data_IF_747633071594
#
_entry.id   IF_747633071594
#
_cell.length_a   1.000
_cell.length_b   1.000
_cell.length_c   1.000
_cell.angle_alpha   90.00
_cell.angle_beta   90.00
_cell.angle_gamma   90.00
#
_symmetry.space_group_name_H-M   'P 1'
#
loop_
_entity.id
_entity.type
_entity.pdbx_description
1 polymer ?
#
# COMPACT_ATOMS: atom_id res chain seq x y z
N UNK A 1 -15.38 12.92 5.04
CA UNK A 1 -15.55 14.23 3.98
C UNK A 1 -13.71 14.10 3.45
N UNK A 2 -13.58 14.62 2.20
CA UNK A 2 -12.17 15.02 1.52
C UNK A 2 -11.60 15.90 2.29
N UNK A 3 -10.61 15.82 2.68
CA UNK A 3 -9.74 17.16 2.98
C UNK A 3 -9.36 18.41 1.90
N UNK A 4 -9.42 17.46 0.77
CA UNK A 4 -8.84 18.55 -0.27
C UNK A 4 -10.32 18.57 -1.28
N UNK A 5 -10.58 20.10 -1.37
CA UNK A 5 -12.11 20.97 -1.70
C UNK A 5 -11.88 20.86 -3.56
N UNK A 6 -11.16 20.00 -4.30
CA UNK A 6 -11.04 19.91 -5.41
C UNK A 6 -11.62 18.39 -5.94
N UNK A 7 -11.57 17.21 -4.36
CA UNK A 7 -11.88 16.14 -5.00
C UNK A 7 -13.04 15.80 -5.09
N UNK A 8 -13.84 14.88 -5.62
CA UNK A 8 -15.98 14.48 -5.37
C UNK A 8 -15.74 14.69 -3.54
N UNK A 9 -16.86 13.69 -3.77
CA UNK A 9 -17.83 13.89 -2.18
C UNK A 9 -17.15 12.53 -1.54
N UNK A 10 -16.99 11.67 -2.42
CA UNK A 10 -16.35 10.54 -2.10
C UNK A 10 -14.93 9.82 -2.99
N UNK A 11 -13.79 10.42 -2.81
CA UNK A 11 -12.69 10.07 -3.93
C UNK A 11 -12.27 8.69 -3.51
N UNK A 12 -11.74 8.20 -4.64
CA UNK A 12 -11.23 6.91 -4.69
C UNK A 12 -10.02 7.42 -4.91
N UNK A 13 -8.55 6.30 -4.91
CA UNK A 13 -7.25 6.76 -5.00
C UNK A 13 -6.88 6.73 -6.76
N UNK A 14 -7.71 6.65 -7.54
CA UNK A 14 -7.85 7.14 -9.20
C UNK A 14 -7.89 8.84 -9.28
N UNK A 15 -9.20 9.40 -8.15
CA UNK A 15 -8.99 10.96 -8.08
C UNK A 15 -8.00 11.00 -7.91
N UNK A 16 -7.04 10.78 -7.40
CA UNK A 16 -5.79 11.76 -6.71
C UNK A 16 -4.72 11.64 -7.74
N UNK A 17 -4.65 10.31 -8.65
CA UNK A 17 -3.91 10.13 -9.96
C UNK A 17 -4.48 11.55 -10.75
N UNK A 18 -5.66 11.37 -11.11
CA UNK A 18 -5.92 11.97 -12.20
C UNK A 18 -5.67 13.85 -11.51
N UNK A 19 -5.87 14.27 -10.43
CA UNK A 19 -5.95 15.87 -9.75
C UNK A 19 -4.57 16.02 -9.97
N UNK A 20 -3.36 15.20 -9.51
CA UNK A 20 -2.34 15.06 -9.42
C UNK A 20 -1.04 14.07 -10.19
N UNK A 21 -1.32 14.43 -11.72
CA UNK A 21 -0.59 13.61 -12.60
C UNK A 21 0.79 13.50 -12.50
N UNK A 22 1.12 14.59 -11.97
CA UNK A 22 3.45 14.91 -12.22
C UNK A 22 3.57 13.92 -11.24
N UNK A 23 2.72 13.58 -9.86
CA UNK A 23 3.67 13.09 -8.68
C UNK A 23 2.87 11.83 -8.69
N UNK A 24 1.60 11.42 -9.40
CA UNK A 24 1.14 10.35 -9.38
C UNK A 24 1.41 9.23 -10.03
N UNK A 25 1.83 9.82 -11.34
CA UNK A 25 2.43 9.00 -12.32
C UNK A 25 3.66 7.95 -11.86
N UNK A 26 4.38 8.53 -11.71
CA UNK A 26 6.11 8.22 -11.37
C UNK A 26 5.44 7.15 -9.68
N UNK A 27 4.77 7.43 -8.82
CA UNK A 27 4.36 6.91 -7.90
C UNK A 27 3.46 5.55 -8.47
N UNK A 28 3.20 5.61 -9.50
CA UNK A 28 2.28 4.04 -10.61
C UNK A 28 3.09 3.20 -10.56
N UNK A 29 4.13 3.83 -11.83
CA UNK A 29 4.65 3.09 -11.87
C UNK A 29 6.02 2.86 -10.56
N UNK A 30 6.35 3.73 -10.00
CA UNK A 30 7.27 3.01 -8.74
C UNK A 30 6.29 1.39 -8.01
N UNK A 31 5.43 1.67 -8.00
CA UNK A 31 4.62 0.54 -7.25
C UNK A 31 4.29 -0.38 -7.94
N UNK A 32 3.94 0.04 -9.33
CA UNK A 32 3.96 -1.72 -10.13
C UNK A 32 5.36 -2.49 -10.02
N UNK A 33 6.39 -1.69 -10.10
CA UNK A 33 7.20 -2.29 -9.99
C UNK A 33 7.88 -2.79 -9.08
N UNK A 34 7.28 -2.10 -7.49
CA UNK A 34 7.98 -2.95 -6.21
C UNK A 34 6.49 -4.35 -5.99
N UNK A 35 5.38 -3.87 -6.41
CA UNK A 35 4.33 -5.01 -5.95
C UNK A 35 4.21 -6.06 -7.58
N UNK A 36 4.90 -5.69 -8.28
CA UNK A 36 4.55 -6.43 -9.71
C UNK A 36 6.03 -7.10 -10.32
N UNK A 37 7.30 -6.21 -10.22
CA UNK A 37 8.45 -6.92 -10.33
C UNK A 37 8.65 -8.18 -10.01
N UNK A 38 9.84 -8.13 -10.20
CA UNK A 38 10.73 -9.47 -9.45
C UNK A 38 11.01 -9.54 -8.51
N UNK A 39 10.91 -10.63 -7.65
CA UNK A 39 10.42 -10.46 -6.18
C UNK A 39 10.89 -12.25 -5.86
N UNK A 40 11.73 -12.42 -4.88
CA UNK A 40 11.22 -13.79 -3.90
C UNK A 40 9.69 -13.61 -3.35
N UNK A 41 9.12 -12.91 -3.07
CA UNK A 41 7.40 -13.37 -2.81
C UNK A 41 6.81 -13.33 -4.00
N UNK A 42 5.90 -14.46 -4.12
CA UNK A 42 4.74 -14.69 -5.05
C UNK A 42 3.53 -12.83 -4.28
N UNK A 43 3.01 -12.84 -5.25
CA UNK A 43 1.93 -11.32 -5.56
C UNK A 43 1.08 -11.66 -4.38
N UNK A 44 0.66 -12.46 -3.74
CA UNK A 44 -0.46 -13.04 -3.04
C UNK A 44 0.44 -12.49 -1.16
N UNK A 45 1.75 -13.05 -1.57
CA UNK A 45 2.71 -12.46 -0.19
C UNK A 45 3.05 -10.79 -0.27
N UNK A 46 2.99 -10.31 -1.40
CA UNK A 46 3.17 -8.58 -1.36
C UNK A 46 2.29 -8.28 -0.88
N UNK A 47 1.10 -8.75 -1.32
CA UNK A 47 -0.26 -8.40 -1.19
C UNK A 47 -0.74 -8.39 0.40
N UNK A 48 -0.44 -9.38 0.63
CA UNK A 48 -0.36 -10.01 2.29
C UNK A 48 -0.21 -8.80 3.32
N UNK A 49 1.70 -8.46 3.10
CA UNK A 49 2.38 -7.65 3.67
C UNK A 49 2.01 -6.08 3.77
N UNK A 50 1.47 -5.59 2.11
CA UNK A 50 0.38 -4.67 2.17
C UNK A 50 -0.71 -4.00 2.73
N UNK A 51 -1.50 -5.23 3.29
CA UNK A 51 -2.50 -5.52 3.82
C UNK A 51 -2.24 -5.63 5.34
N UNK A 52 -1.45 -5.80 5.70
CA UNK A 52 -1.15 -6.17 7.04
C UNK A 52 -0.56 -4.75 7.50
N UNK A 53 0.85 -3.77 7.15
CA UNK A 53 1.23 -2.81 7.36
C UNK A 53 -0.12 -1.80 7.47
N UNK A 54 -1.44 -1.46 6.37
CA UNK A 54 -1.89 -0.92 6.58
C UNK A 54 -3.00 -1.32 7.61
N UNK A 55 -3.67 -2.39 8.15
CA UNK A 55 -4.16 -3.09 9.21
C UNK A 55 -2.94 -2.64 10.63
N UNK A 56 -1.87 -2.58 10.61
CA UNK A 56 -1.23 -2.17 11.75
C UNK A 56 -1.32 -0.39 11.71
N UNK A 57 -1.53 0.54 11.19
CA UNK A 57 -1.87 1.79 10.46
C UNK A 57 -3.01 1.51 10.80
N UNK A 58 -4.27 1.51 10.64
CA UNK A 58 -5.65 1.77 10.52
C UNK A 58 -5.85 2.27 9.69
N UNK A 59 -5.63 2.23 8.52
CA UNK A 59 -6.04 2.73 7.10
C UNK A 59 -7.10 1.85 7.05
N UNK A 60 -8.16 2.24 6.91
CA UNK A 60 -9.18 1.19 6.33
C UNK A 60 -9.45 1.15 5.05
N UNK A 61 -8.71 2.31 4.49
CA UNK A 61 -8.90 2.43 2.94
C UNK A 61 -7.97 1.47 2.17
N UNK A 62 -6.74 1.58 2.82
CA UNK A 62 -5.87 0.75 2.16
C UNK A 62 -6.01 -1.05 3.05
N UNK A 63 -6.43 -0.90 3.71
CA UNK A 63 -6.23 -2.38 4.48
C UNK A 63 -7.38 -3.13 3.83
N UNK A 64 -8.38 -2.77 3.66
CA UNK A 64 -9.85 -3.28 2.80
C UNK A 64 -9.49 -3.12 1.24
N UNK A 65 -8.93 -2.73 0.50
CA UNK A 65 -8.35 -2.66 -0.46
C UNK A 65 -7.20 -4.18 -0.84
N UNK A 66 -6.25 -3.97 -0.03
CA UNK A 66 -5.41 -4.85 -0.16
C UNK A 66 -5.50 -6.24 0.24
N UNK A 67 -6.35 -6.27 1.32
CA UNK A 67 -7.18 -7.41 2.08
C UNK A 67 -7.81 -8.27 0.73
N UNK A 68 -8.82 -7.34 -0.21
CA UNK A 68 -9.36 -8.00 -1.48
C UNK A 68 -8.47 -8.00 -2.52
N UNK A 69 -7.63 -7.46 -2.54
CA UNK A 69 -6.03 -7.97 -3.87
C UNK A 69 -5.84 -9.53 -3.07
N UNK A 70 -5.52 -9.09 -1.96
CA UNK A 70 -4.55 -10.60 -1.14
C UNK A 70 -5.21 -12.00 -1.65
N UNK A 71 -6.96 -12.08 -1.23
CA UNK A 71 -7.67 -12.55 -1.42
C UNK A 71 -7.41 -13.61 -2.84
N UNK A 72 -8.10 -12.27 -3.50
CA UNK A 72 -8.07 -12.67 -5.01
C UNK A 72 -6.53 -13.31 -5.74
N UNK A 73 -5.28 -13.05 -5.17
CA UNK A 73 -4.09 -13.37 -5.29
C UNK A 73 -4.27 -14.75 -3.97
N UNK A 74 -5.15 -15.98 -3.73
CA UNK A 74 -5.48 -16.71 -3.19
C UNK A 74 -4.93 -16.83 -1.29
N UNK A 75 -4.82 -15.81 -0.64
CA UNK A 75 -4.37 -15.30 0.75
C UNK A 75 -6.05 -15.25 0.98
N UNK A 76 -6.07 -16.25 1.87
CA UNK A 76 -7.80 -16.29 2.90
C UNK A 76 -7.39 -15.21 3.82
N UNK A 77 -8.96 -14.37 3.78
CA UNK A 77 -9.00 -13.14 4.44
C UNK A 77 -8.85 -13.10 6.33
N UNK A 78 -9.02 -14.97 6.65
CA UNK A 78 -9.26 -15.23 8.20
C UNK A 78 -7.34 -15.33 8.42
N UNK A 79 -6.55 -15.01 7.61
CA UNK A 79 -4.95 -15.02 7.77
C UNK A 79 -4.63 -13.81 8.35
N UNK A 80 -5.13 -12.73 8.01
CA UNK A 80 -4.89 -11.32 7.65
C UNK A 80 -5.24 -10.45 9.22
N UNK A 81 -6.42 -11.24 9.60
CA UNK A 81 -7.38 -11.01 10.81
C UNK A 81 -6.44 -11.77 12.00
N UNK A 82 -5.89 -12.80 11.51
CA UNK A 82 -5.45 -13.06 12.55
C UNK A 82 -4.50 -12.64 12.94
N UNK A 83 -3.20 -12.23 11.87
CA UNK A 83 -2.34 -11.82 11.73
C UNK A 83 -2.02 -10.40 12.85
N UNK A 84 -3.24 -9.29 12.33
CA UNK A 84 -3.15 -8.50 13.26
C UNK A 84 -3.50 -8.77 14.91
N UNK A 85 -4.06 -9.99 14.78
CA UNK A 85 -4.11 -10.45 16.80
C UNK A 85 -3.18 -11.13 17.22
N UNK A 86 -2.23 -12.05 16.12
CA UNK A 86 -0.99 -12.52 17.20
C UNK A 86 -0.06 -13.05 15.40
N UNK A 87 0.74 -12.55 15.59
CA UNK A 87 1.75 -13.36 14.50
C UNK A 87 1.93 -14.98 15.18
N UNK A 88 2.34 -15.19 15.79
CA UNK A 88 3.06 -16.26 16.62
C UNK A 88 2.00 -17.81 16.10
N UNK A 89 0.95 -17.06 16.77
CA UNK A 89 -0.64 -18.50 16.43
C UNK A 89 -1.44 -18.38 14.79
N UNK A 90 -1.05 -16.86 14.05
CA UNK A 90 -1.58 -16.86 12.80
C UNK A 90 -1.40 -18.16 11.98
N UNK A 91 -2.21 -18.66 10.56
CA UNK A 91 -2.24 -19.55 10.12
C UNK A 91 -1.31 -19.37 8.58
N UNK A 92 -0.13 -19.27 8.90
CA UNK A 92 0.72 -18.84 7.57
C UNK A 92 1.61 -19.74 7.74
N UNK A 93 2.47 -19.83 6.77
CA UNK A 93 4.07 -20.44 6.76
C UNK A 93 4.86 -19.91 7.77
N UNK A 94 5.43 -20.74 8.78
CA UNK A 94 6.50 -20.45 9.32
C UNK A 94 8.03 -19.45 8.98
N UNK A 95 8.31 -19.55 8.09
CA UNK A 95 9.12 -19.05 6.94
C UNK A 95 8.18 -17.31 6.81
N UNK A 96 7.41 -17.68 6.90
CA UNK A 96 6.63 -15.74 6.46
C UNK A 96 6.61 -15.07 7.57
N UNK A 97 6.73 -15.46 8.80
CA UNK A 97 6.69 -14.86 10.48
C UNK A 97 7.53 -14.18 10.89
N UNK A 98 9.17 -14.39 10.45
CA UNK A 98 9.77 -13.19 10.67
C UNK A 98 9.96 -12.04 9.38
N UNK A 99 9.37 -12.00 8.68
CA UNK A 99 9.02 -10.95 7.45
C UNK A 99 7.72 -10.24 8.29
N UNK A 100 6.79 -10.76 8.55
CA UNK A 100 5.88 -10.13 8.98
C UNK A 100 6.27 -9.27 10.63
N UNK A 101 7.12 -9.84 11.00
CA UNK A 101 7.39 -9.14 12.37
C UNK A 101 8.45 -8.23 11.93
N UNK A 102 9.15 -8.66 11.30
CA UNK A 102 9.99 -7.13 10.35
C UNK A 102 9.04 -6.37 9.71
N UNK A 103 8.54 -6.14 9.26
CA UNK A 103 7.16 -5.37 8.70
C UNK A 103 6.60 -4.19 9.82
N UNK A 104 6.14 -5.39 10.60
CA UNK A 104 5.41 -5.09 11.94
C UNK A 104 6.61 -3.72 12.50
N UNK A 105 7.76 -4.32 12.83
CA UNK A 105 8.30 -3.39 13.42
C UNK A 105 9.08 -2.16 13.08
N UNK A 106 9.10 -2.63 12.02
CA UNK A 106 9.63 -1.57 10.67
C UNK A 106 7.90 -0.06 10.55
N UNK A 107 7.37 -0.63 10.88
CA UNK A 107 5.82 0.27 10.87
C UNK A 107 5.73 1.16 11.86
N UNK A 108 5.97 0.30 12.95
CA UNK A 108 5.25 0.90 14.48
C UNK A 108 6.84 1.69 15.31
N UNK A 109 8.00 1.12 14.98
CA UNK A 109 9.19 1.22 15.80
C UNK A 109 10.39 1.76 14.47
N UNK A 110 10.23 2.71 13.40
CA UNK A 110 10.90 2.39 12.71
C UNK A 110 12.83 2.11 13.37
N UNK A 111 12.87 3.62 13.98
CA UNK A 111 13.86 3.89 14.86
C UNK A 111 14.51 3.28 15.51
N UNK A 112 14.00 1.55 15.99
CA UNK A 112 14.22 0.65 16.73
C UNK A 112 14.60 -0.18 15.83
N UNK A 113 14.75 -0.54 14.88
CA UNK A 113 15.18 -1.36 13.78
C UNK A 113 16.91 -1.65 14.05
N UNK A 114 17.30 -3.18 14.56
CA UNK A 114 18.38 -3.55 14.96
C UNK A 114 18.49 -4.96 13.54
N UNK A 115 19.96 -4.94 14.05
CA UNK A 115 20.64 -6.21 12.52
C UNK A 115 19.84 -7.65 13.15
N UNK A 116 20.09 -7.71 14.86
CA UNK A 116 19.03 -8.88 15.31
C UNK A 116 17.22 -9.27 14.24
N UNK A 117 16.95 -8.05 14.40
CA UNK A 117 15.70 -8.20 13.41
C UNK A 117 15.93 -9.06 11.91
N UNK A 118 16.87 -8.40 11.11
CA UNK A 118 17.66 -8.76 9.78
C UNK A 118 17.81 -10.28 10.07
N UNK A 119 18.90 -10.57 11.19
CA UNK A 119 19.41 -11.96 11.42
C UNK A 119 18.13 -12.61 11.57
N UNK A 120 17.16 -12.65 11.65
CA UNK A 120 15.59 -13.25 11.75
C UNK A 120 15.20 -13.65 10.85
N UNK A 121 15.29 -13.39 9.73
CA UNK A 121 14.59 -12.97 8.60
C UNK A 121 15.80 -14.15 7.73
N UNK A 122 17.23 -14.35 7.73
CA UNK A 122 18.13 -14.48 7.42
C UNK A 122 18.15 -16.32 8.26
N UNK A 123 18.05 -16.25 9.15
CA UNK A 123 17.61 -17.75 9.74
C UNK A 123 16.38 -18.50 9.52
N UNK A 124 15.62 -17.80 9.07
CA UNK A 124 14.45 -18.26 8.07
C UNK A 124 14.20 -19.14 6.92
N UNK A 125 15.74 -18.46 6.14
CA UNK A 125 16.34 -19.00 5.01
C UNK A 125 16.06 -18.04 3.56
N UNK A 126 15.47 -16.80 3.98
CA UNK A 126 15.22 -15.83 3.21
C UNK A 126 16.96 -15.02 2.84
N UNK A 127 17.07 -14.49 1.96
CA UNK A 127 18.28 -13.73 1.39
C UNK A 127 17.65 -12.20 1.38
N UNK A 128 18.80 -11.44 0.96
CA UNK A 128 18.91 -10.09 0.98
C UNK A 128 17.44 -9.18 -0.04
N UNK A 129 17.54 -10.52 -1.30
CA UNK A 129 16.40 -9.93 -2.04
C UNK A 129 14.83 -9.55 -1.07
N UNK A 130 14.64 -10.72 -0.30
CA UNK A 130 13.62 -11.17 0.55
C UNK A 130 13.45 -10.02 1.40
N UNK A 131 14.35 -9.93 2.50
CA UNK A 131 14.75 -8.47 2.93
C UNK A 131 14.34 -7.26 2.52
N UNK A 132 15.13 -6.88 1.60
CA UNK A 132 15.07 -5.83 0.77
C UNK A 132 13.06 -5.70 0.37
N UNK A 133 12.76 -6.61 -0.05
CA UNK A 133 11.32 -6.15 -0.69
C UNK A 133 10.44 -6.21 0.31
N UNK A 134 10.96 -6.88 1.56
CA UNK A 134 10.20 -7.00 2.88
C UNK A 134 9.98 -4.52 3.06
N UNK A 135 10.94 -4.60 3.19
CA UNK A 135 11.44 -3.27 3.89
C UNK A 135 10.84 -2.08 2.71
N UNK A 136 10.61 -2.78 1.23
CA UNK A 136 10.42 -1.38 0.11
C UNK A 136 8.56 -2.03 0.32
N UNK A 137 8.15 -2.79 0.62
CA UNK A 137 6.65 -2.98 -0.09
C UNK A 137 6.10 -2.02 1.90
N UNK A 138 6.76 -2.19 2.71
CA UNK A 138 6.34 -1.59 3.94
C UNK A 138 6.37 -0.23 3.85
N UNK A 139 7.64 0.04 3.20
CA UNK A 139 7.47 1.49 3.31
C UNK A 139 6.62 2.18 2.22
N UNK A 140 6.34 1.70 1.29
CA UNK A 140 5.45 2.14 0.28
C UNK A 140 3.79 2.35 0.79
N UNK A 141 3.70 1.54 1.84
CA UNK A 141 2.25 1.34 2.36
C UNK A 141 2.09 2.46 3.07
N UNK A 142 3.38 2.21 4.63
CA UNK A 142 3.18 3.32 4.97
C UNK A 142 3.56 4.55 4.55
N UNK A 143 4.05 5.01 3.23
CA UNK A 143 4.09 6.47 2.96
C UNK A 143 2.20 6.26 2.02
N UNK A 144 1.86 5.28 1.74
CA UNK A 144 0.33 5.33 0.84
C UNK A 144 -0.86 5.31 2.23
N UNK A 145 -0.52 4.82 3.24
CA UNK A 145 -1.51 5.00 4.63
C UNK A 145 -1.67 6.65 4.69
N UNK A 146 -0.42 7.16 4.81
CA UNK A 146 -0.21 8.57 4.99
C UNK A 146 -0.87 9.45 4.19
N UNK A 147 -0.38 9.04 2.77
CA UNK A 147 -1.65 9.85 2.10
C UNK A 147 -2.75 9.87 1.84
N UNK A 148 -3.37 8.53 1.88
CA UNK A 148 -4.71 8.43 1.94
C UNK A 148 -5.30 9.09 3.08
N UNK A 149 -4.74 8.88 4.51
CA UNK A 149 -5.43 9.51 5.13
C UNK A 149 -5.54 10.76 5.79
N UNK A 150 -4.30 11.43 5.21
CA UNK A 150 -4.42 12.65 5.26
C UNK A 150 -4.75 13.62 3.92
N UNK A 151 -5.25 13.07 2.95
CA UNK A 151 -6.19 13.50 2.12
C UNK A 151 -7.64 13.28 2.24
N UNK A 152 -8.27 12.13 3.18
CA UNK A 152 -9.29 12.06 3.49
C UNK A 152 -10.28 10.71 2.77
N UNK A 153 -9.59 10.31 2.04
CA UNK A 153 -10.41 9.29 1.22
C UNK A 153 -11.09 8.13 2.20
N UNK A 154 -12.05 7.65 1.59
CA UNK A 154 -12.91 6.43 2.30
C UNK A 154 -12.93 5.29 1.22
N UNK A 155 -13.00 4.27 1.96
CA UNK A 155 -13.51 3.35 1.20
C UNK A 155 -15.00 3.07 1.18
N UNK A 156 -15.27 3.33 -0.48
CA UNK A 156 -16.62 3.15 -0.70
C UNK A 156 -17.40 1.78 -0.37
N UNK A 157 -18.79 1.61 -0.39
CA UNK A 157 -18.94 0.38 -0.55
C UNK A 157 -18.78 -0.35 -1.45
N UNK A 158 -18.30 -1.87 -1.54
CA UNK A 158 -18.04 -2.99 -2.66
C UNK A 158 -16.86 -2.21 -3.44
N UNK A 159 -16.29 -1.53 -3.26
CA UNK A 159 -15.35 -0.62 -4.26
C UNK A 159 -13.82 -1.79 -3.68
N UNK A 160 -14.08 -2.02 -2.57
CA UNK A 160 -12.87 -3.20 -2.26
C UNK A 160 -12.60 -4.33 -3.09
N UNK A 161 -14.18 -5.16 -3.65
CA UNK A 161 -14.25 -6.15 -4.22
C UNK A 161 -13.82 -5.61 -5.95
N UNK A 162 -14.21 -4.84 -6.71
CA UNK A 162 -13.43 -4.23 -7.45
C UNK A 162 -12.36 -3.81 -7.82
N UNK A 163 -11.84 -2.98 -7.20
CA UNK A 163 -10.71 -2.88 -6.64
C UNK A 163 -9.19 -3.92 -6.78
N UNK A 164 -10.21 -5.21 -6.28
CA UNK A 164 -9.46 -6.39 -5.57
C UNK A 164 -9.23 -7.44 -6.97
N UNK A 165 -10.37 -7.17 -8.15
CA UNK A 165 -10.18 -8.29 -9.53
C UNK A 165 -9.61 -7.37 -10.28
N UNK A 166 -9.64 -5.73 -10.09
CA UNK A 166 -9.10 -4.86 -11.13
C UNK A 166 -7.41 -4.80 -10.67
N UNK A 167 -6.54 -4.76 -9.61
CA UNK A 167 -5.49 -4.86 -9.01
C UNK A 167 -4.49 -6.15 -8.95
N UNK A 168 -5.43 -6.96 -9.16
CA UNK A 168 -5.01 -8.49 -9.04
C UNK A 168 -4.24 -9.39 -10.26
N UNK A 169 -5.06 -8.76 -11.71
CA UNK A 169 -5.34 -9.41 -12.49
C UNK A 169 -4.53 -8.24 -13.84
N UNK A 170 -4.75 -6.59 -13.29
CA UNK A 170 -3.74 -5.77 -14.07
C UNK A 170 -2.79 -4.83 -13.86
N UNK A 171 -2.68 -5.31 -12.39
CA UNK A 171 -1.49 -4.49 -11.87
C UNK A 171 -1.90 -2.75 -11.25
N UNK A 172 -0.76 -2.19 -11.15
CA UNK A 172 -0.91 -0.60 -10.54
C UNK A 172 -0.14 0.27 -11.74
N UNK A 173 -0.33 -0.17 -13.36
CA UNK A 173 0.01 0.30 -14.39
C UNK A 173 -0.83 1.31 -14.62
N UNK A 174 -2.19 0.87 -14.47
CA UNK A 174 -3.53 1.56 -14.32
C UNK A 174 -3.28 2.48 -13.67
N UNK A 175 -3.03 3.06 -12.51
CA UNK A 175 -3.01 4.14 -12.63
C UNK A 175 -2.24 5.28 -12.72
N UNK A 176 -0.53 4.92 -13.41
CA UNK A 176 -0.02 5.31 -13.91
C UNK A 176 -0.68 5.87 -15.70
N UNK A 177 -1.26 5.08 -16.42
CA UNK A 177 -2.06 5.43 -17.41
C UNK A 177 -3.37 6.11 -17.40
N UNK A 178 -4.09 6.40 -15.97
CA UNK A 178 -5.16 7.36 -15.83
C UNK A 178 -4.63 8.72 -15.30
N UNK A 179 -3.33 8.75 -15.23
CA UNK A 179 -2.10 10.24 -14.48
C UNK A 179 -2.11 10.72 -15.74
N UNK A 180 -3.05 11.03 -17.39
CA UNK A 180 -2.46 11.63 -18.40
C UNK A 180 -2.82 12.88 -17.95
N UNK A 181 -2.37 14.26 -18.80
CA UNK A 181 -2.63 15.31 -17.94
C UNK A 181 -3.61 15.59 -18.55
N UNK A 182 -4.34 16.28 -18.65
CA UNK A 182 -5.81 16.56 -18.68
C UNK A 182 -5.12 18.20 -18.33
N UNK A 183 -6.00 19.21 -19.82
CA UNK A 183 -4.95 20.49 -19.76
C UNK A 183 -5.09 20.85 -17.99
N UNK A 184 -3.75 21.28 -17.79
CA UNK A 184 -3.27 22.23 -16.63
C UNK A 184 -4.64 23.19 -16.66
N UNK A 185 -5.47 23.12 -15.87
CA UNK A 185 -6.30 24.54 -15.85
C UNK A 185 -5.16 25.75 -15.01
N UNK A 186 -5.40 26.75 -15.85
CA UNK A 186 -4.04 27.43 -15.61
C UNK A 186 -4.17 27.94 -14.34
N UNK A 187 -3.21 27.91 -13.73
CA UNK A 187 -3.03 28.83 -11.83
C UNK A 187 -3.50 30.19 -12.32
N UNK A 188 -4.77 30.86 -11.29
CA UNK A 188 -5.36 31.91 -12.18
C UNK A 188 -3.78 33.00 -11.14
N UNK A 189 -3.64 34.07 -11.97
CA UNK A 189 -2.39 34.89 -11.32
C UNK A 189 -3.28 35.51 -10.22
N UNK A 190 -2.16 35.46 -9.06
CA UNK A 190 -2.15 36.08 -7.55
C UNK A 190 -3.10 37.58 -7.61
N UNK A 191 -4.35 37.35 -7.38
CA UNK A 191 -4.75 38.84 -7.14
C UNK A 191 -3.77 39.32 -5.99
N UNK A 192 -2.70 40.58 -7.04
CA UNK A 192 -2.10 41.73 -6.20
C UNK A 192 -2.76 41.52 -4.62
N UNK A 193 -2.08 41.94 -3.61
CA UNK A 193 -1.71 42.06 -2.68
C UNK A 193 -1.60 43.77 -2.71
N UNK A 194 -2.64 44.97 -2.70
CA UNK A 194 -2.22 46.31 -2.31
C UNK A 194 -3.53 46.32 -1.33
N UNK A 195 -2.88 46.66 0.07
CA UNK A 195 -3.44 47.44 0.92
C UNK A 195 -3.55 47.02 2.02
#
# INVERSE_FOLDING_TARGET
MPQLRSLPAQPVMRDIYRAYPATCKPLGEFTEAAMRGPSPFAQGQRELIAAYVSGLNACTYCHGTHLAVAAACGVAPEVIKALLADIETAPIAAKMKPILSYARKLTLSPARMTAADAASVYDAGWDDDALYSTVLVTALFNFYNRLVDGVGLTLPEGYETEAGKRLSTQGYDVFAQVAKPGPIAAASPNASNDG
#
